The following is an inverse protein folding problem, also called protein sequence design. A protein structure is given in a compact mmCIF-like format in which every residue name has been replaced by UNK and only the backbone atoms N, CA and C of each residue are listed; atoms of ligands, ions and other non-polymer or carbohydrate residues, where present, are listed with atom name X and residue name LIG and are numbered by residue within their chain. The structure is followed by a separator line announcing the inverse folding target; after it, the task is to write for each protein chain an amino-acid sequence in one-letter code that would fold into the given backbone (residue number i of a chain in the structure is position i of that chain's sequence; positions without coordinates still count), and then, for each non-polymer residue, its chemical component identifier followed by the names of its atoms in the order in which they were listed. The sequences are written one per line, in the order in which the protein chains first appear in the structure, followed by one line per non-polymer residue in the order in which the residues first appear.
data_IF_277358429669
#
_entry.id   IF_277358429669
#
_cell.length_a   1.000
_cell.length_b   1.000
_cell.length_c   1.000
_cell.angle_alpha   90.00
_cell.angle_beta   90.00
_cell.angle_gamma   90.00
#
_symmetry.space_group_name_H-M   'P 1'
#
loop_
_entity.id
_entity.type
_entity.pdbx_description
1 polymer ?
#
# COMPACT_ATOMS: atom_id res chain seq x y z
N UNK A 1 15.00 33.93 -2.95
CA UNK A 1 14.39 34.94 -3.97
C UNK A 1 13.63 33.84 -4.93
N UNK A 2 12.00 34.13 -4.65
CA UNK A 2 11.39 33.42 -5.36
C UNK A 2 10.90 33.77 -6.55
N UNK A 3 11.82 33.14 -7.64
CA UNK A 3 11.26 33.13 -9.09
C UNK A 3 10.24 32.50 -9.41
N UNK A 4 9.18 33.99 -10.27
CA UNK A 4 7.78 33.45 -10.64
C UNK A 4 8.59 33.09 -12.40
N UNK A 5 8.23 32.13 -13.03
CA UNK A 5 7.87 31.79 -14.64
C UNK A 5 6.43 31.27 -14.94
N UNK A 6 5.71 32.03 -15.49
CA UNK A 6 4.35 32.13 -15.43
C UNK A 6 3.27 31.55 -14.84
N UNK A 7 2.57 30.69 -14.51
CA UNK A 7 1.85 30.43 -13.80
C UNK A 7 2.31 29.33 -12.59
N UNK A 8 3.52 29.05 -12.56
CA UNK A 8 4.18 28.76 -11.36
C UNK A 8 4.95 29.33 -10.55
N UNK A 9 4.52 28.73 -9.18
CA UNK A 9 5.25 29.58 -7.98
C UNK A 9 6.34 28.63 -7.01
N UNK A 10 7.47 29.69 -6.84
CA UNK A 10 8.51 28.17 -6.14
C UNK A 10 8.30 29.19 -4.86
N UNK A 11 7.61 27.67 -3.87
CA UNK A 11 7.66 28.08 -2.73
C UNK A 11 8.35 27.10 -1.89
N UNK A 12 8.90 27.65 -0.37
CA UNK A 12 10.02 27.26 0.41
C UNK A 12 8.90 26.99 1.64
N UNK A 13 8.73 26.32 2.39
CA UNK A 13 7.87 25.69 3.90
C UNK A 13 9.13 25.26 4.75
N UNK A 14 8.80 25.59 6.04
CA UNK A 14 9.51 24.58 7.37
C UNK A 14 8.29 24.20 7.94
N UNK A 15 8.29 22.74 7.67
CA UNK A 15 7.65 21.80 8.43
C UNK A 15 8.13 21.41 10.31
N UNK A 16 7.44 22.48 11.07
CA UNK A 16 8.11 21.41 12.22
C UNK A 16 6.78 20.43 13.11
N UNK A 17 7.62 19.36 13.31
CA UNK A 17 6.41 18.61 13.96
C UNK A 17 6.54 18.17 15.40
N UNK A 18 5.75 18.28 15.84
CA UNK A 18 6.09 17.80 17.40
C UNK A 18 6.32 16.07 17.53
N UNK A 19 7.42 16.12 18.48
CA UNK A 19 7.38 14.53 18.78
C UNK A 19 6.66 14.52 20.07
N UNK A 20 6.29 13.21 19.92
CA UNK A 20 5.67 12.78 21.45
C UNK A 20 6.73 12.37 22.34
N UNK A 21 6.67 12.94 23.80
CA UNK A 21 7.44 12.69 24.63
C UNK A 21 7.71 11.36 25.29
N UNK A 22 8.73 10.83 25.57
CA UNK A 22 9.39 9.44 25.97
C UNK A 22 8.18 9.10 27.06
N UNK A 23 8.16 9.72 27.86
CA UNK A 23 6.26 9.37 28.27
C UNK A 23 5.23 8.94 27.96
N UNK A 24 4.78 9.75 27.45
CA UNK A 24 3.83 9.89 26.24
C UNK A 24 3.52 8.34 25.71
N UNK A 25 4.80 8.01 25.32
CA UNK A 25 5.03 6.90 24.46
C UNK A 25 4.86 5.64 25.42
N UNK A 26 5.22 5.51 26.59
CA UNK A 26 5.69 4.96 27.24
C UNK A 26 3.90 4.72 27.90
N UNK A 27 3.35 5.44 28.43
CA UNK A 27 1.79 5.60 28.79
C UNK A 27 0.99 5.17 27.72
N UNK A 28 1.32 5.24 26.12
CA UNK A 28 0.78 4.91 24.87
C UNK A 28 1.32 3.05 24.87
N UNK A 29 2.19 2.41 24.72
CA UNK A 29 2.38 1.18 24.93
C UNK A 29 1.94 0.12 26.41
N UNK A 30 2.11 1.10 27.64
CA UNK A 30 1.32 0.29 28.69
C UNK A 30 -0.14 0.49 28.45
N UNK A 31 -1.05 1.03 27.88
CA UNK A 31 -2.11 1.38 27.81
C UNK A 31 -2.48 0.52 26.95
N UNK A 32 -1.89 0.03 25.37
CA UNK A 32 -2.08 -0.87 24.69
C UNK A 32 -1.74 -2.34 25.36
N UNK A 33 -1.03 -2.76 25.83
CA UNK A 33 -0.33 -4.01 26.50
C UNK A 33 -1.76 -3.96 27.49
N UNK A 34 -2.24 -3.38 28.42
CA UNK A 34 -3.35 -3.68 29.72
C UNK A 34 -4.35 -3.86 28.41
N UNK A 35 -5.07 -3.31 27.04
CA UNK A 35 -5.96 -3.78 26.12
C UNK A 35 -5.50 -5.15 25.63
N UNK A 36 -4.45 -5.56 25.36
CA UNK A 36 -4.03 -6.76 25.07
C UNK A 36 -3.88 -7.93 25.81
N UNK A 37 -3.65 -7.62 27.24
CA UNK A 37 -4.35 -8.41 28.40
C UNK A 37 -5.96 -8.68 28.41
N UNK A 38 -6.39 -7.68 28.59
CA UNK A 38 -7.65 -7.39 28.13
C UNK A 38 -8.75 -8.71 27.47
N UNK A 39 -7.86 -8.55 26.49
CA UNK A 39 -8.50 -9.46 24.87
C UNK A 39 -8.29 -10.80 25.31
N UNK A 40 -7.04 -10.84 25.86
CA UNK A 40 -6.12 -12.72 26.08
C UNK A 40 -7.01 -13.25 27.23
N UNK A 41 -7.39 -12.16 28.27
CA UNK A 41 -8.06 -12.82 29.04
C UNK A 41 -9.59 -12.99 29.42
N UNK A 42 -10.37 -12.23 28.66
CA UNK A 42 -11.74 -12.33 28.28
C UNK A 42 -12.03 -12.97 27.38
N UNK A 43 -11.18 -13.35 26.41
CA UNK A 43 -11.35 -13.97 24.68
C UNK A 43 -12.50 -12.93 24.32
N UNK A 44 -11.83 -11.66 23.95
CA UNK A 44 -12.60 -10.72 23.30
C UNK A 44 -12.31 -10.90 21.91
N UNK A 45 -13.57 -11.02 21.12
CA UNK A 45 -12.75 -10.78 19.77
C UNK A 45 -12.35 -9.43 19.46
N UNK A 46 -11.25 -9.64 18.33
CA UNK A 46 -10.48 -8.26 17.48
C UNK A 46 -11.31 -7.15 17.40
N UNK A 47 -11.93 -7.57 16.60
CA UNK A 47 -13.32 -6.67 16.01
C UNK A 47 -13.87 -5.77 17.61
N UNK A 48 -14.34 -6.49 18.14
CA UNK A 48 -14.71 -5.66 19.36
C UNK A 48 -13.97 -4.72 19.56
N UNK A 49 -12.53 -5.37 19.99
CA UNK A 49 -11.55 -4.31 20.40
C UNK A 49 -11.39 -3.42 20.10
N UNK A 50 -11.20 -3.36 18.59
CA UNK A 50 -10.97 -2.66 17.32
C UNK A 50 -12.09 -1.35 17.62
N UNK A 51 -13.03 -1.72 17.56
CA UNK A 51 -14.54 -0.99 17.76
C UNK A 51 -14.04 0.33 18.86
N UNK A 52 -14.08 -0.37 20.26
CA UNK A 52 -13.79 -0.20 21.58
C UNK A 52 -12.37 1.07 21.66
N UNK A 53 -11.52 0.87 21.64
CA UNK A 53 -10.19 1.23 21.66
C UNK A 53 -9.26 1.60 20.49
N UNK A 54 -9.60 1.20 18.90
CA UNK A 54 -8.94 1.84 18.39
C UNK A 54 -9.16 2.96 17.94
N UNK A 55 -8.18 4.28 17.80
CA UNK A 55 -7.98 5.29 17.43
C UNK A 55 -7.82 5.95 15.92
N UNK A 56 -7.69 4.71 15.01
CA UNK A 56 -7.36 4.61 13.57
C UNK A 56 -8.48 4.84 13.14
N UNK A 57 -8.93 5.34 12.05
CA UNK A 57 -10.56 5.86 11.07
C UNK A 57 -10.71 4.25 10.54
N UNK A 58 -9.46 3.50 10.36
CA UNK A 58 -10.10 1.66 9.67
C UNK A 58 -10.99 1.01 10.65
N UNK A 59 -10.98 1.89 12.22
CA UNK A 59 -12.17 0.86 12.84
C UNK A 59 -13.65 0.52 12.45
N UNK A 60 -13.79 1.61 11.46
CA UNK A 60 -15.15 1.02 10.82
C UNK A 60 -15.44 -0.74 10.21
N UNK A 61 -14.11 -0.34 9.44
CA UNK A 61 -13.39 -1.76 8.11
C UNK A 61 -13.20 -2.70 9.49
N UNK A 62 -13.51 -2.81 10.40
CA UNK A 62 -12.53 -3.98 11.72
C UNK A 62 -11.11 -3.73 11.75
N UNK A 63 -10.83 -2.78 11.29
CA UNK A 63 -9.12 -2.27 11.33
C UNK A 63 -8.10 -2.95 9.97
N UNK A 64 -9.30 -3.80 9.33
CA UNK A 64 -8.61 -4.45 8.01
C UNK A 64 -7.65 -3.46 6.89
N UNK A 65 -5.93 -3.48 6.99
CA UNK A 65 -5.54 -2.91 6.89
C UNK A 65 -5.51 -3.37 4.52
N UNK A 66 -5.68 -2.13 4.24
CA UNK A 66 -6.05 -2.18 2.43
C UNK A 66 -4.26 -2.13 2.32
N UNK A 67 -4.11 -2.91 0.97
CA UNK A 67 -2.83 -3.35 -0.15
C UNK A 67 -3.27 -2.18 -0.67
N UNK A 68 -2.07 -0.96 -1.04
CA UNK A 68 -2.11 -0.16 -1.46
C UNK A 68 -1.72 -0.49 -3.08
N UNK A 69 -1.48 -1.80 -3.53
CA UNK A 69 -0.88 -2.16 -4.88
C UNK A 69 -2.35 -2.31 -6.07
N UNK A 70 -3.43 -2.70 -5.08
CA UNK A 70 -4.25 -3.44 -5.57
C UNK A 70 -5.88 -3.46 -4.93
N UNK A 71 -5.88 -2.66 -3.75
CA UNK A 71 -6.91 -2.05 -2.93
C UNK A 71 -7.80 -3.39 -2.20
N UNK A 72 -7.07 -4.41 -2.10
CA UNK A 72 -7.11 -5.65 -1.63
C UNK A 72 -6.73 -5.81 -0.08
N UNK A 73 -7.20 -6.80 1.00
CA UNK A 73 -6.98 -7.12 2.07
C UNK A 73 -5.97 -7.71 2.24
N UNK A 74 -5.24 -8.93 0.98
CA UNK A 74 -4.33 -10.19 0.95
C UNK A 74 -2.80 -9.16 0.79
N UNK A 75 -1.62 -9.22 1.43
CA UNK A 75 -0.38 -9.20 1.18
C UNK A 75 0.32 -10.59 1.39
N UNK A 76 1.16 -10.20 0.41
CA UNK A 76 2.24 -10.78 0.46
C UNK A 76 3.42 -10.81 1.16
N UNK A 77 4.58 -11.46 1.95
CA UNK A 77 5.31 -11.19 2.73
C UNK A 77 6.34 -10.45 2.08
N UNK A 78 6.69 -10.24 0.87
CA UNK A 78 7.44 -9.20 -0.03
C UNK A 78 6.73 -7.93 0.39
N UNK A 79 5.15 -7.63 0.56
CA UNK A 79 4.84 -6.33 0.67
C UNK A 79 4.50 -6.02 2.23
N UNK A 80 5.05 -6.60 2.99
CA UNK A 80 4.96 -6.31 4.43
C UNK A 80 6.47 -6.04 5.08
N UNK A 81 6.31 -4.92 5.98
CA UNK A 81 7.64 -4.13 6.42
C UNK A 81 8.35 -5.17 7.48
N UNK A 82 9.57 -5.31 7.48
CA UNK A 82 9.96 -6.48 8.25
C UNK A 82 9.70 -6.70 9.98
N UNK A 83 9.29 -5.27 10.00
CA UNK A 83 8.38 -5.34 11.57
C UNK A 83 6.99 -5.66 11.77
N UNK A 84 6.28 -5.89 11.18
CA UNK A 84 4.83 -6.98 10.88
C UNK A 84 5.63 -8.18 10.32
N UNK A 85 6.50 -8.35 9.73
CA UNK A 85 6.75 -9.98 9.49
C UNK A 85 7.36 -10.41 10.70
N UNK A 86 8.18 -9.80 11.54
CA UNK A 86 8.93 -10.52 12.96
C UNK A 86 7.86 -10.15 13.79
N UNK A 87 6.91 -9.55 14.03
CA UNK A 87 5.63 -9.73 14.86
C UNK A 87 4.76 -10.47 14.64
N UNK A 88 4.78 -10.97 13.08
CA UNK A 88 3.16 -11.85 13.12
C UNK A 88 4.10 -13.17 13.40
N UNK A 89 5.44 -13.41 13.14
CA UNK A 89 6.20 -14.42 12.93
C UNK A 89 5.71 -15.22 13.79
N UNK A 90 5.28 -16.83 13.61
CA UNK A 90 4.44 -17.58 14.52
C UNK A 90 3.19 -17.84 15.61
N UNK A 91 2.79 -16.60 14.32
CA UNK A 91 1.07 -16.56 15.11
C UNK A 91 0.29 -17.22 13.84
N UNK A 92 -0.90 -17.86 13.89
CA UNK A 92 -1.89 -18.72 13.31
C UNK A 92 -2.78 -17.93 12.95
N UNK A 93 -3.63 -18.53 11.93
CA UNK A 93 -5.45 -17.62 12.08
C UNK A 93 -5.90 -17.84 13.15
N UNK A 94 -6.11 -16.13 13.54
CA UNK A 94 -7.00 -16.41 15.11
C UNK A 94 -6.49 -15.86 16.24
N UNK A 95 -5.04 -15.55 15.77
CA UNK A 95 -4.22 -14.96 16.86
C UNK A 95 -3.57 -13.53 16.54
N UNK A 96 -3.28 -12.74 17.70
CA UNK A 96 -2.76 -11.47 17.73
C UNK A 96 -1.52 -11.01 18.48
N UNK A 97 -0.86 -10.76 17.60
CA UNK A 97 0.26 -10.51 18.54
C UNK A 97 0.62 -9.52 19.47
N UNK A 98 1.80 -9.35 20.38
CA UNK A 98 2.11 -8.19 21.02
C UNK A 98 2.04 -6.77 20.30
N UNK A 99 2.29 -5.61 21.32
CA UNK A 99 2.55 -4.56 20.71
C UNK A 99 3.74 -4.17 20.40
N UNK A 100 2.99 -4.02 19.31
CA UNK A 100 4.09 -3.70 18.29
C UNK A 100 4.11 -1.75 17.67
N UNK A 101 5.55 -1.03 17.66
CA UNK A 101 5.58 0.09 17.26
C UNK A 101 5.46 -0.07 15.98
N UNK A 102 4.89 1.23 15.60
CA UNK A 102 4.70 2.02 13.96
C UNK A 102 4.94 3.37 13.42
N UNK A 103 4.77 3.66 12.62
CA UNK A 103 4.88 5.20 12.06
C UNK A 103 3.39 5.51 11.92
N UNK A 104 2.91 6.55 11.71
CA UNK A 104 1.10 6.54 11.08
C UNK A 104 1.62 7.12 9.58
N UNK A 105 0.94 7.18 8.74
CA UNK A 105 0.89 8.09 7.61
C UNK A 105 1.05 9.29 7.91
N UNK A 106 0.81 9.82 9.09
CA UNK A 106 1.22 11.59 9.52
C UNK A 106 3.00 11.49 9.67
N UNK A 107 3.19 10.39 9.96
CA UNK A 107 4.73 10.28 10.39
C UNK A 107 4.85 10.71 12.08
N UNK A 108 3.78 9.74 12.63
CA UNK A 108 3.99 10.10 14.64
C UNK A 108 4.53 8.55 14.73
N UNK A 109 4.87 8.45 15.86
CA UNK A 109 5.22 7.20 16.33
C UNK A 109 3.93 6.85 17.01
N UNK A 110 3.54 5.43 16.75
CA UNK A 110 2.07 4.62 17.66
C UNK A 110 2.62 3.50 17.85
N UNK A 111 1.46 2.61 18.50
CA UNK A 111 1.49 1.76 18.97
C UNK A 111 0.50 0.62 18.29
N UNK A 112 0.09 -0.20 17.71
CA UNK A 112 -0.77 -1.34 17.02
C UNK A 112 -0.50 -3.05 17.72
N UNK A 113 -1.70 -3.40 17.40
CA UNK A 113 -1.56 -5.03 17.81
C UNK A 113 -2.39 -5.64 16.21
N UNK A 114 -1.36 -6.46 15.90
CA UNK A 114 -1.52 -7.04 14.71
C UNK A 114 -2.62 -8.58 14.76
N UNK A 115 -3.22 -8.61 13.95
CA UNK A 115 -4.30 -10.08 14.01
C UNK A 115 -4.20 -10.85 12.66
N UNK A 116 -4.05 -11.96 12.63
CA UNK A 116 -3.81 -12.52 11.36
C UNK A 116 -5.31 -13.46 11.39
N UNK A 117 -6.06 -13.04 10.05
CA UNK A 117 -6.95 -13.50 9.94
C UNK A 117 -7.06 -14.58 9.31
N UNK A 118 -6.55 -14.50 7.81
CA UNK A 118 -6.23 -15.95 7.23
C UNK A 118 -4.73 -16.25 6.58
N UNK A 119 -3.98 -17.30 6.86
CA UNK A 119 -2.77 -17.59 6.52
C UNK A 119 -3.30 -18.26 5.35
N UNK A 120 -2.15 -18.24 3.90
CA UNK A 120 -2.64 -18.98 2.86
C UNK A 120 -1.06 -19.42 2.44
N UNK A 121 -1.07 -20.58 2.32
CA UNK A 121 0.24 -21.28 1.96
C UNK A 121 1.00 -20.94 0.74
N UNK A 122 2.23 -21.15 -0.04
CA UNK A 122 2.38 -20.79 -1.62
C UNK A 122 1.70 -21.69 -2.21
N UNK A 123 1.27 -21.77 -3.04
CA UNK A 123 1.02 -22.73 -3.62
C UNK A 123 0.96 -22.29 -5.43
N UNK A 124 0.24 -22.83 -6.27
CA UNK A 124 0.63 -22.44 -7.77
C UNK A 124 -1.01 -21.90 -8.43
N UNK A 125 -0.92 -20.28 -8.49
CA UNK A 125 -1.77 -19.76 -8.93
C UNK A 125 -3.04 -20.56 -9.73
N UNK A 126 -4.69 -20.66 -8.92
CA UNK A 126 -5.49 -21.00 -9.83
C UNK A 126 -6.65 -20.54 -9.60
N UNK A 127 -7.51 -20.89 -10.24
CA UNK A 127 -8.57 -19.91 -10.57
C UNK A 127 -9.93 -20.02 -9.18
N UNK A 128 -9.75 -20.94 -8.90
CA UNK A 128 -10.68 -20.59 -7.21
C UNK A 128 -10.10 -19.81 -6.38
N UNK A 129 -8.95 -19.93 -5.89
CA UNK A 129 -8.66 -18.99 -4.81
C UNK A 129 -8.01 -17.79 -5.42
N UNK A 130 -7.35 -17.67 -6.56
CA UNK A 130 -6.30 -16.49 -7.11
C UNK A 130 -7.62 -15.80 -8.44
N UNK A 131 -8.83 -15.97 -8.22
CA UNK A 131 -9.77 -15.55 -9.47
C UNK A 131 -9.06 -14.08 -9.47
N UNK A 132 -9.38 -13.34 -8.46
CA UNK A 132 -9.02 -12.12 -8.64
C UNK A 132 -7.89 -10.98 -9.04
N UNK A 133 -6.87 -11.79 -8.33
CA UNK A 133 -5.12 -11.67 -8.94
C UNK A 133 -5.45 -12.26 -10.82
N UNK A 134 -5.90 -12.99 -11.24
CA UNK A 134 -5.42 -13.32 -12.41
C UNK A 134 -6.36 -12.62 -13.21
N UNK A 135 -7.59 -12.30 -12.69
CA UNK A 135 -8.62 -11.27 -13.42
C UNK A 135 -7.68 -10.16 -13.65
N UNK A 136 -7.15 -9.42 -12.53
CA UNK A 136 -6.51 -8.36 -12.59
C UNK A 136 -5.56 -8.45 -13.23
N UNK A 137 -4.28 -9.11 -13.29
CA UNK A 137 -3.35 -9.54 -14.35
C UNK A 137 -4.32 -9.34 -15.84
N UNK A 138 -4.94 -10.36 -16.52
CA UNK A 138 -5.66 -10.21 -17.48
C UNK A 138 -6.14 -8.96 -18.26
N UNK A 139 -7.01 -8.52 -17.19
CA UNK A 139 -7.40 -7.28 -17.29
C UNK A 139 -6.25 -6.08 -17.98
N UNK A 140 -5.35 -5.90 -17.00
CA UNK A 140 -4.38 -4.83 -17.14
C UNK A 140 -3.84 -5.34 -18.79
N UNK A 141 -3.22 -6.32 -19.05
CA UNK A 141 -2.90 -7.02 -20.30
C UNK A 141 -4.05 -6.65 -21.37
N UNK A 142 -5.15 -6.90 -21.34
CA UNK A 142 -6.27 -6.11 -22.68
C UNK A 142 -6.20 -4.85 -22.37
N UNK A 143 -6.27 -3.82 -21.50
CA UNK A 143 -6.03 -2.80 -21.30
C UNK A 143 -4.93 -2.16 -22.24
N UNK A 144 -4.16 -2.70 -22.06
CA UNK A 144 -2.15 -2.53 -22.49
C UNK A 144 -2.60 -2.90 -24.17
N UNK A 145 -3.08 -3.76 -24.47
CA UNK A 145 -3.03 -4.22 -26.06
C UNK A 145 -3.93 -3.38 -26.78
N UNK A 146 -5.08 -2.83 -26.06
CA UNK A 146 -6.34 -2.17 -26.68
C UNK A 146 -5.56 -0.42 -26.90
N UNK A 147 -4.69 -0.23 -25.64
CA UNK A 147 -3.98 1.17 -25.55
C UNK A 147 -2.67 1.33 -26.85
N UNK A 148 -1.84 0.06 -26.81
CA UNK A 148 -1.09 -0.45 -28.35
C UNK A 148 -1.42 -0.02 -29.36
N UNK A 149 -2.91 -0.71 -29.65
CA UNK A 149 -3.91 -0.33 -30.95
C UNK A 149 -4.15 0.80 -31.23
N UNK A 150 -5.04 1.40 -30.11
CA UNK A 150 -5.47 2.83 -30.16
C UNK A 150 -4.28 4.08 -30.59
N UNK A 151 -2.56 3.87 -29.94
CA UNK A 151 -1.54 4.59 -29.65
C UNK A 151 -0.98 4.40 -31.50
N UNK A 152 -0.74 2.93 -32.13
CA UNK A 152 -0.52 3.34 -33.45
C UNK A 152 -1.60 3.37 -34.45
N UNK A 153 -2.61 3.32 -34.25
CA UNK A 153 -3.58 3.79 -35.14
C UNK A 153 -3.33 5.92 -35.06
N UNK A 154 -3.18 6.01 -33.70
CA UNK A 154 -3.35 7.63 -33.51
C UNK A 154 -1.90 7.87 -34.48
N UNK A 155 -1.28 7.55 -34.25
CA UNK A 155 0.13 7.94 -34.40
C UNK A 155 -0.12 8.00 -36.16
N UNK A 156 -0.69 7.32 -36.68
CA UNK A 156 -0.88 7.31 -38.45
C UNK A 156 -1.27 8.56 -38.54
N UNK A 157 -2.61 9.23 -37.89
CA UNK A 157 -3.33 10.54 -38.24
C UNK A 157 -2.80 11.94 -37.90
N UNK A 158 -1.72 11.88 -37.03
CA UNK A 158 -0.66 13.28 -36.22
C UNK A 158 0.27 13.21 -37.00
N UNK A 159 1.31 14.47 -37.25
CA UNK A 159 2.05 14.58 -37.66
C UNK A 159 2.91 14.89 -36.44
N UNK A 160 3.68 14.07 -36.60
CA UNK A 160 5.40 13.68 -35.99
C UNK A 160 6.58 14.05 -36.67
N UNK A 161 7.32 15.27 -35.95
CA UNK A 161 8.85 15.26 -36.09
C UNK A 161 9.96 14.66 -35.16
N UNK A 162 10.75 13.91 -35.33
CA UNK A 162 11.69 13.33 -34.91
C UNK A 162 13.03 14.06 -35.09
N UNK A 163 13.82 13.99 -34.36
CA UNK A 163 15.13 14.47 -34.65
C UNK A 163 15.94 13.75 -35.23
N UNK A 164 16.51 13.63 -35.79
CA UNK A 164 18.15 12.36 -36.48
C UNK A 164 18.26 11.61 -35.52
N UNK A 165 18.45 12.10 -34.30
CA UNK A 165 19.66 11.48 -32.96
C UNK A 165 18.56 9.93 -32.49
N UNK A 166 17.19 10.95 -32.72
CA UNK A 166 16.10 9.49 -32.46
C UNK A 166 15.88 8.71 -33.19
N UNK A 167 15.92 8.45 -34.06
CA UNK A 167 15.47 7.51 -35.33
C UNK A 167 16.09 6.53 -35.33
N UNK A 168 17.21 6.03 -34.80
CA UNK A 168 18.02 4.88 -34.45
C UNK A 168 17.44 4.34 -32.94
N UNK A 169 15.98 5.15 -32.30
CA UNK A 169 15.85 4.03 -31.43
C UNK A 169 15.00 3.33 -31.45
N UNK A 170 14.71 1.92 -31.40
CA UNK A 170 14.18 0.26 -31.36
C UNK A 170 13.02 0.97 -30.50
N UNK A 171 13.01 2.23 -29.46
CA UNK A 171 11.58 1.69 -28.55
C UNK A 171 10.68 2.60 -28.83
N UNK A 172 10.90 3.26 -30.04
CA UNK A 172 9.50 3.81 -31.12
C UNK A 172 9.00 3.06 -32.08
N UNK A 173 9.20 2.21 -32.42
CA UNK A 173 9.21 1.14 -33.27
C UNK A 173 7.57 0.31 -32.20
N UNK A 174 7.99 0.49 -31.19
CA UNK A 174 7.07 -0.86 -30.34
C UNK A 174 5.49 0.44 -30.25
N UNK A 175 5.55 1.67 -30.51
CA UNK A 175 4.50 2.71 -30.85
C UNK A 175 3.73 2.96 -32.24
N UNK A 176 4.74 2.10 -33.23
CA UNK A 176 4.23 2.13 -34.74
C UNK A 176 4.68 3.04 -34.88
N UNK A 177 5.60 4.28 -34.66
CA UNK A 177 6.21 5.41 -35.55
C UNK A 177 7.24 4.87 -36.31
N UNK A 178 6.83 4.42 -37.73
CA UNK A 178 8.01 3.83 -38.64
C UNK A 178 8.80 5.23 -39.16
N UNK A 179 10.47 5.56 -39.08
CA UNK A 179 10.50 6.16 -39.67
C UNK A 179 11.25 5.93 -41.28
N UNK A 180 10.55 6.51 -42.19
CA UNK A 180 10.92 6.73 -43.54
C UNK A 180 12.28 7.52 -43.57
#
# INVERSE_FOLDING_TARGET
MIERRGEQINVAHILIKPKPSAEEMLMSKQYLDSVYNLMKNNNMAFDTAVLKFSDDPGKINGGMLVNMYNSSYVFTEDQLDKSILYAINGLIPGEFSQTVPMITENGNQAYRILYIREKRAAHKANLIDDYEKIKNVALEQKKQEILLKWTRNKVKTTHIKLKPYYQECNLIEKFGIIIK
#
